data_IF_228682437916
#
_entry.id   IF_228682437916
#
_cell.length_a   1.000
_cell.length_b   1.000
_cell.length_c   1.000
_cell.angle_alpha   90.00
_cell.angle_beta   90.00
_cell.angle_gamma   90.00
#
_symmetry.space_group_name_H-M   'P 1'
#
loop_
_entity.id
_entity.type
_entity.pdbx_description
1 polymer ?
#
# COMPACT_ATOMS: atom_id res chain seq x y z
N UNK A 1 -6.62 0.74 48.66
CA UNK A 1 -5.66 -0.10 47.39
C UNK A 1 -5.81 -0.78 46.56
N UNK A 2 -6.69 0.49 45.62
CA UNK A 2 -7.06 -0.23 44.17
C UNK A 2 -7.00 0.87 43.04
N UNK A 3 -6.20 1.98 42.93
CA UNK A 3 -6.37 2.92 42.22
C UNK A 3 -5.42 2.53 41.36
N UNK A 4 -4.24 2.01 41.31
CA UNK A 4 -3.54 2.08 40.02
C UNK A 4 -3.78 1.18 39.27
N UNK A 5 -4.13 -0.23 39.08
CA UNK A 5 -4.76 -1.37 38.42
C UNK A 5 -5.42 -0.29 37.13
N UNK A 6 -6.86 0.43 37.82
CA UNK A 6 -7.75 0.97 36.43
C UNK A 6 -7.41 2.01 35.68
N UNK A 7 -6.26 3.03 36.16
CA UNK A 7 -6.07 3.59 35.56
C UNK A 7 -4.97 3.38 34.41
N UNK A 8 -3.95 2.20 34.84
CA UNK A 8 -2.80 1.68 34.19
C UNK A 8 -3.90 1.20 32.78
N UNK A 9 -4.96 0.70 32.95
CA UNK A 9 -5.64 0.00 31.70
C UNK A 9 -6.40 0.84 31.27
N UNK A 10 -6.48 1.86 31.66
CA UNK A 10 -7.33 2.99 30.53
C UNK A 10 -5.88 3.76 30.04
N UNK A 11 -5.01 4.04 30.31
CA UNK A 11 -3.65 4.23 29.80
C UNK A 11 -3.45 3.79 29.04
N UNK A 12 -3.83 2.29 29.10
CA UNK A 12 -2.79 1.39 27.75
C UNK A 12 -3.96 1.81 26.63
N UNK A 13 -5.72 1.30 26.82
CA UNK A 13 -6.46 1.50 25.66
C UNK A 13 -6.52 2.91 25.20
N UNK A 14 -6.04 3.94 25.70
CA UNK A 14 -6.24 5.49 25.29
C UNK A 14 -4.63 5.10 24.39
N UNK A 15 -3.78 4.96 24.55
CA UNK A 15 -2.14 4.60 23.78
C UNK A 15 -2.38 4.13 22.43
N UNK A 16 -3.33 2.87 22.86
CA UNK A 16 -3.49 1.19 21.57
C UNK A 16 -4.48 2.85 20.40
N UNK A 17 -5.53 2.75 20.82
CA UNK A 17 -6.54 3.77 20.05
C UNK A 17 -5.59 4.78 19.27
N UNK A 18 -4.86 5.45 19.76
CA UNK A 18 -3.91 7.05 19.41
C UNK A 18 -2.92 5.95 18.31
N UNK A 19 -2.71 5.25 18.61
CA UNK A 19 -1.16 4.55 18.06
C UNK A 19 -1.99 4.01 16.57
N UNK A 20 -3.47 3.63 17.25
CA UNK A 20 -4.40 2.91 15.60
C UNK A 20 -4.67 4.01 14.34
N UNK A 21 -5.34 5.35 15.40
CA UNK A 21 -5.52 6.65 14.44
C UNK A 21 -4.57 7.33 14.07
N UNK A 22 -2.99 6.88 14.50
CA UNK A 22 -2.44 7.62 13.74
C UNK A 22 -1.67 6.57 12.61
N UNK A 23 -1.74 5.21 12.65
CA UNK A 23 -1.32 4.14 11.48
C UNK A 23 -2.33 4.42 10.62
N UNK A 24 -3.87 4.49 10.78
CA UNK A 24 -4.47 5.02 9.82
C UNK A 24 -4.56 6.19 8.84
N UNK A 25 -4.16 7.45 9.52
CA UNK A 25 -3.40 8.70 9.38
C UNK A 25 -2.42 8.47 8.08
N UNK A 26 -1.50 8.00 8.72
CA UNK A 26 0.14 7.08 7.89
C UNK A 26 -0.73 6.27 6.52
N UNK A 27 -1.28 5.22 7.15
CA UNK A 27 -1.50 5.10 5.72
C UNK A 27 -2.66 6.03 4.45
N UNK A 28 -3.62 6.73 4.90
CA UNK A 28 -4.18 7.32 4.32
C UNK A 28 -3.59 8.53 3.60
N UNK A 29 -2.53 9.08 4.29
CA UNK A 29 -1.26 9.91 3.61
C UNK A 29 -0.60 9.91 2.49
N UNK A 30 -0.21 8.16 3.28
CA UNK A 30 0.74 7.55 1.96
C UNK A 30 -0.36 7.13 0.46
N UNK A 31 -1.34 6.80 0.54
CA UNK A 31 -2.51 6.81 -0.28
C UNK A 31 -2.57 8.12 -1.10
N UNK A 32 -2.62 9.32 -0.46
CA UNK A 32 -2.97 10.69 -1.28
C UNK A 32 -1.66 10.47 -1.84
N UNK A 33 -0.70 10.57 -1.12
CA UNK A 33 0.94 10.94 -2.05
C UNK A 33 1.09 10.03 -2.91
N UNK A 34 0.86 8.88 -3.06
CA UNK A 34 1.08 8.59 -4.37
C UNK A 34 0.11 8.95 -5.38
N UNK A 35 -1.53 8.52 -4.80
CA UNK A 35 -2.37 9.49 -5.97
C UNK A 35 -2.14 10.28 -6.84
N UNK A 36 -1.63 11.33 -5.87
CA UNK A 36 -1.26 12.47 -6.20
C UNK A 36 -0.05 12.64 -7.95
N UNK A 37 0.74 11.76 -7.85
CA UNK A 37 1.24 11.47 -9.41
C UNK A 37 0.65 10.25 -10.00
N UNK A 38 -0.37 9.24 -9.54
CA UNK A 38 -0.78 8.40 -10.65
C UNK A 38 -1.91 8.73 -11.02
N UNK A 39 -2.75 10.18 -10.85
CA UNK A 39 -3.89 10.20 -11.27
C UNK A 39 -5.05 9.67 -10.79
N UNK A 40 -6.23 10.16 -11.03
CA UNK A 40 -7.50 9.65 -10.89
C UNK A 40 -8.01 8.72 -11.37
N UNK A 41 -7.21 8.43 -12.46
CA UNK A 41 -7.81 6.91 -13.56
C UNK A 41 -6.86 6.02 -13.84
N UNK A 42 -6.79 5.46 -14.10
CA UNK A 42 -5.27 4.35 -14.60
C UNK A 42 -5.55 3.14 -14.50
N UNK A 43 -5.13 2.03 -15.31
CA UNK A 43 -5.39 0.77 -15.31
C UNK A 43 -4.47 0.09 -14.10
N UNK A 44 -3.48 0.56 -13.29
CA UNK A 44 -2.45 0.12 -12.13
C UNK A 44 -4.23 -0.07 -10.81
N UNK A 45 -4.02 -0.92 -10.41
CA UNK A 45 -5.25 -1.34 -9.32
C UNK A 45 -5.37 -0.45 -8.71
N UNK A 46 -6.20 0.05 -7.77
CA UNK A 46 -6.67 1.18 -6.72
C UNK A 46 -6.05 -0.10 -5.80
N UNK A 47 -6.16 -1.19 -4.99
CA UNK A 47 -5.75 -2.23 -4.34
C UNK A 47 -4.24 -1.86 -3.94
N UNK A 48 -3.36 -1.86 -4.72
CA UNK A 48 -1.41 -1.51 -5.06
C UNK A 48 -1.75 -0.54 -3.86
N UNK A 49 -2.31 0.53 -4.38
CA UNK A 49 -1.66 2.01 -3.43
C UNK A 49 -2.65 1.67 -2.14
N UNK A 50 -3.70 1.36 -1.98
CA UNK A 50 -4.33 0.61 -0.69
C UNK A 50 -3.12 -0.25 -0.40
N UNK A 51 -3.47 -1.05 -0.37
CA UNK A 51 -2.17 -2.54 0.10
C UNK A 51 -0.65 -1.88 0.61
N UNK A 52 -0.27 -1.03 -0.42
CA UNK A 52 0.92 -0.15 -0.01
C UNK A 52 1.06 0.71 1.47
N UNK A 53 -0.44 1.62 1.21
CA UNK A 53 -0.78 2.83 2.48
C UNK A 53 -0.93 1.18 3.74
N UNK A 54 -1.40 0.73 3.76
CA UNK A 54 -1.71 -0.65 4.75
C UNK A 54 -0.61 -0.91 5.49
N UNK A 55 0.47 -1.30 4.54
CA UNK A 55 1.60 -2.08 4.79
C UNK A 55 2.63 -0.99 5.73
N UNK A 56 2.36 0.28 5.28
CA UNK A 56 3.26 1.49 5.91
C UNK A 56 2.52 1.16 7.40
N UNK A 57 1.40 1.24 7.79
CA UNK A 57 0.39 1.28 8.57
C UNK A 57 0.94 0.43 9.57
N UNK A 58 0.98 -1.39 8.96
CA UNK A 58 1.49 -2.24 9.91
C UNK A 58 2.60 -1.95 10.49
N UNK A 59 3.83 -1.35 9.31
CA UNK A 59 5.02 -1.50 9.96
C UNK A 59 5.13 -0.41 11.16
N UNK A 60 4.33 0.61 10.81
CA UNK A 60 4.22 1.58 12.12
C UNK A 60 3.82 0.77 13.76
N UNK A 61 2.57 0.37 13.19
CA UNK A 61 2.56 -0.46 14.08
C UNK A 61 3.11 -1.40 14.88
N UNK A 62 3.90 -2.01 13.92
CA UNK A 62 4.88 -3.24 15.13
C UNK A 62 6.31 -2.36 15.30
N UNK A 63 6.19 -1.02 15.49
CA UNK A 63 7.26 -0.26 15.78
C UNK A 63 8.49 0.36 15.00
N UNK A 64 8.20 -0.06 13.68
CA UNK A 64 9.02 0.16 12.79
C UNK A 64 8.98 1.81 12.46
N UNK A 65 10.35 2.03 12.24
CA UNK A 65 10.80 3.57 11.91
C UNK A 65 10.60 3.88 10.46
N UNK A 66 11.01 4.88 9.69
CA UNK A 66 10.94 5.74 9.16
C UNK A 66 11.99 4.78 8.06
N UNK A 67 12.96 4.21 8.48
CA UNK A 67 13.66 3.23 7.25
C UNK A 67 12.75 1.98 6.87
N UNK A 68 12.36 1.37 7.97
CA UNK A 68 11.99 0.20 7.71
C UNK A 68 10.69 0.63 6.87
N UNK A 69 9.60 1.88 6.79
CA UNK A 69 8.27 1.92 6.01
C UNK A 69 8.94 1.98 4.54
N UNK A 70 10.28 2.68 4.41
CA UNK A 70 10.55 2.64 3.48
C UNK A 70 10.85 1.18 2.55
N UNK A 71 11.52 0.54 3.46
CA UNK A 71 11.19 -0.77 2.65
C UNK A 71 9.99 -1.27 2.68
N UNK A 72 9.10 -1.51 3.73
CA UNK A 72 7.83 -2.18 3.11
C UNK A 72 7.02 -1.64 2.15
N UNK A 73 7.40 0.31 1.57
CA UNK A 73 7.12 0.39 0.20
C UNK A 73 7.33 -0.99 -0.93
N UNK A 74 8.81 0.03 -0.77
CA UNK A 74 9.86 -0.78 -2.01
C UNK A 74 9.54 -2.90 -1.75
N UNK A 75 9.43 -3.12 -1.16
CA UNK A 75 8.31 -4.99 -1.11
C UNK A 75 7.28 -4.33 -1.55
N UNK A 76 6.61 -3.62 -1.17
CA UNK A 76 5.28 -3.52 -2.45
C UNK A 76 5.36 -3.35 -3.77
N UNK A 77 6.45 -2.36 -3.86
CA UNK A 77 6.12 -1.89 -5.11
C UNK A 77 6.46 -3.20 -6.04
N UNK A 78 7.73 -4.31 -5.75
CA UNK A 78 8.61 -5.08 -6.06
C UNK A 78 7.33 -6.09 -6.82
N UNK A 79 6.65 -6.43 -5.17
CA UNK A 79 5.72 -7.51 -5.46
C UNK A 79 4.62 -7.22 -6.18
N UNK A 80 3.34 -6.17 -6.64
CA UNK A 80 2.47 -5.69 -6.61
C UNK A 80 2.11 -5.06 -7.51
N UNK A 81 3.45 -4.49 -8.27
CA UNK A 81 3.12 -3.19 -9.07
C UNK A 81 2.07 -4.08 -10.65
N UNK A 82 2.43 -5.51 -10.83
CA UNK A 82 1.66 -6.12 -12.15
C UNK A 82 -0.04 -6.26 -12.10
N UNK A 83 -0.46 -5.47 -10.86
CA UNK A 83 -1.82 -5.86 -10.37
C UNK A 83 -2.79 -4.91 -11.02
N UNK A 84 -3.54 -4.84 -12.67
CA UNK A 84 -4.00 -4.60 -13.37
C UNK A 84 -5.69 -4.31 -12.81
N UNK A 85 -6.45 -3.16 -12.96
CA UNK A 85 -7.71 -2.90 -12.75
C UNK A 85 -8.77 -3.13 -14.26
N UNK A 86 -9.90 -3.77 -13.81
CA UNK A 86 -10.93 -4.02 -14.90
C UNK A 86 -11.73 -3.89 -14.68
N UNK A 87 -12.00 -2.64 -13.93
CA UNK A 87 -13.51 -2.21 -13.20
C UNK A 87 -13.72 -2.67 -11.95
N UNK A 88 -14.57 -2.13 -11.39
CA UNK A 88 -15.24 -2.76 -9.66
C UNK A 88 -15.99 -3.50 -9.87
N UNK A 89 -16.00 -4.94 -9.61
CA UNK A 89 -16.65 -6.36 -9.27
C UNK A 89 -16.69 -6.64 -8.63
N UNK A 90 -17.42 -8.34 -7.98
CA UNK A 90 -17.20 -8.62 -6.63
C UNK A 90 -16.03 -9.55 -6.75
N UNK A 91 -15.19 -9.89 -7.50
CA UNK A 91 -13.81 -10.43 -7.83
C UNK A 91 -13.02 -9.57 -7.55
N UNK A 92 -13.08 -8.44 -6.88
CA UNK A 92 -12.05 -7.32 -6.09
C UNK A 92 -12.05 -7.56 -4.86
N UNK A 93 -12.89 -8.66 -4.40
CA UNK A 93 -12.70 -9.07 -3.00
C UNK A 93 -11.44 -9.71 -2.79
N UNK A 94 -11.03 -10.61 -3.98
CA UNK A 94 -9.86 -11.48 -4.30
C UNK A 94 -8.44 -10.24 -3.96
N UNK A 95 -8.42 -9.53 -4.93
CA UNK A 95 -7.48 -8.67 -5.25
C UNK A 95 -7.22 -7.61 -4.22
N UNK A 96 -8.46 -7.54 -2.88
CA UNK A 96 -8.36 -6.96 -1.84
C UNK A 96 -7.63 -8.18 -0.55
N UNK A 97 -7.62 -9.72 -0.93
CA UNK A 97 -6.88 -9.95 0.19
C UNK A 97 -5.56 -10.18 0.01
N UNK A 98 -5.48 -10.75 -1.49
CA UNK A 98 -3.79 -10.42 -2.13
C UNK A 98 -3.57 -9.41 -1.59
N UNK A 99 -3.61 -8.51 -1.72
CA UNK A 99 -3.31 -6.89 -1.37
C UNK A 99 -2.64 -7.05 0.40
N UNK A 100 -4.04 -7.31 0.98
CA UNK A 100 -3.90 -7.37 2.77
C UNK A 100 -2.41 -8.38 2.95
N UNK A 101 -2.52 -9.22 2.47
CA UNK A 101 -1.49 -10.36 1.95
C UNK A 101 -0.09 -9.74 2.22
N UNK A 102 -0.27 -9.32 1.10
CA UNK A 102 1.11 -8.74 0.76
C UNK A 102 1.51 -7.92 1.27
N UNK A 103 0.60 -6.75 1.91
CA UNK A 103 1.03 -5.61 3.03
C UNK A 103 1.41 -6.09 4.35
N UNK A 104 0.92 -7.45 4.72
CA UNK A 104 1.54 -7.80 5.78
C UNK A 104 3.18 -8.85 5.64
N UNK A 105 3.23 -8.97 4.29
CA UNK A 105 4.38 -9.89 4.40
C UNK A 105 5.32 -8.90 4.18
N UNK A 106 4.76 -7.49 3.25
CA UNK A 106 6.09 -6.65 3.19
C UNK A 106 6.75 -6.11 4.55
N UNK A 107 5.45 -5.41 5.42
CA UNK A 107 5.75 -5.35 6.28
C UNK A 107 6.37 -6.23 7.39
N UNK A 108 6.58 -7.21 7.41
CA UNK A 108 7.38 -8.63 8.49
C UNK A 108 8.66 -8.37 7.44
N UNK A 109 8.53 -8.56 6.55
CA UNK A 109 9.64 -8.48 5.61
C UNK A 109 10.78 -7.22 6.15
N UNK A 110 10.27 -6.15 5.98
CA UNK A 110 10.98 -4.46 6.32
C UNK A 110 11.53 -4.94 7.76
N UNK A 111 10.68 -5.00 8.95
CA UNK A 111 10.97 -5.50 10.05
C UNK A 111 12.43 -6.39 10.69
N UNK A 112 12.38 -7.11 9.50
CA UNK A 112 13.41 -8.08 9.70
C UNK A 112 14.61 -7.31 8.90
N UNK A 113 14.67 -5.80 8.27
CA UNK A 113 15.68 -4.99 7.31
C UNK A 113 16.06 -5.86 6.08
N UNK A 114 15.10 -6.65 5.56
CA UNK A 114 15.02 -7.05 4.31
C UNK A 114 14.18 -6.36 3.32
N UNK A 115 14.75 -6.02 2.31
CA UNK A 115 13.95 -4.99 1.24
C UNK A 115 14.68 -5.73 -0.18
N UNK A 116 13.48 -5.51 -1.28
CA UNK A 116 13.82 -5.27 -2.47
C UNK A 116 14.77 -4.41 -3.02
N UNK A 117 16.07 -4.67 -3.45
CA UNK A 117 17.25 -3.80 -3.81
C UNK A 117 17.28 -2.53 -4.89
N UNK A 118 17.49 -1.87 -5.53
CA UNK A 118 17.62 -0.92 -6.31
C UNK A 118 18.13 -1.23 -7.58
N UNK A 119 18.81 -2.65 -7.58
CA UNK A 119 18.88 -3.25 -8.92
C UNK A 119 18.24 -4.29 -9.23
N UNK A 120 17.07 -4.13 -8.61
CA UNK A 120 16.05 -5.13 -9.04
C UNK A 120 14.68 -4.30 -9.66
N UNK A 121 14.87 -4.29 -10.81
CA UNK A 121 13.31 -4.26 -11.72
C UNK A 121 13.11 -2.37 -11.48
N UNK A 122 11.88 -1.93 -11.07
CA UNK A 122 11.72 -0.46 -11.09
C UNK A 122 12.01 0.15 -9.55
N UNK A 123 12.79 -0.32 -8.43
CA UNK A 123 13.37 0.12 -7.60
C UNK A 123 14.42 0.57 -7.48
N UNK A 124 14.58 1.70 -6.74
CA UNK A 124 15.77 3.05 -6.46
C UNK A 124 16.01 2.58 -5.14
N UNK A 125 16.90 3.29 -4.96
CA UNK A 125 17.46 3.57 -3.63
C UNK A 125 17.07 4.58 -2.77
N UNK A 126 16.02 5.67 -3.25
CA UNK A 126 15.31 6.46 -3.00
C UNK A 126 13.87 5.63 -2.94
N UNK A 127 12.98 5.86 -1.74
CA UNK A 127 11.85 5.30 -2.14
C UNK A 127 11.13 6.07 -2.54
N UNK A 128 10.92 7.91 -3.01
CA UNK A 128 10.26 8.55 -3.57
C UNK A 128 10.62 8.22 -4.83
N UNK A 129 11.53 8.37 -5.51
CA UNK A 129 11.75 7.67 -6.98
C UNK A 129 11.54 6.09 -6.88
N UNK A 130 11.39 5.58 -6.20
CA UNK A 130 10.64 4.03 -6.79
C UNK A 130 8.95 4.36 -6.16
N UNK A 131 8.43 5.07 -5.63
CA UNK A 131 7.22 5.82 -6.05
C UNK A 131 7.40 6.30 -7.39
N UNK A 132 7.79 7.08 -7.40
CA UNK A 132 7.51 8.06 -9.15
C UNK A 132 7.67 6.79 -10.33
N UNK A 133 8.79 6.07 -9.88
CA UNK A 133 8.77 5.26 -10.90
C UNK A 133 7.32 4.19 -10.74
N UNK A 134 6.92 3.37 -10.21
CA UNK A 134 5.47 3.14 -10.03
C UNK A 134 4.14 4.04 -10.55
N UNK A 135 4.38 5.31 -10.11
CA UNK A 135 3.32 6.14 -10.82
C UNK A 135 3.63 6.30 -12.49
N UNK A 136 4.87 6.82 -12.70
CA UNK A 136 4.95 6.55 -13.77
C UNK A 136 4.56 5.70 -15.05
N UNK A 137 4.78 4.45 -14.14
CA UNK A 137 3.96 3.27 -15.00
C UNK A 137 2.66 3.67 -14.87
N UNK A 138 1.73 3.05 -13.98
CA UNK A 138 0.17 3.19 -14.04
C UNK A 138 -0.40 4.13 -14.81
N UNK A 139 0.57 5.77 -14.70
CA UNK A 139 -0.55 7.03 -15.44
C UNK A 139 -0.24 6.96 -16.82
N UNK A 140 1.25 6.72 -17.28
CA UNK A 140 2.01 7.04 -18.17
C UNK A 140 2.09 5.53 -19.10
N UNK A 141 2.40 4.61 -18.62
CA UNK A 141 2.70 3.54 -19.04
C UNK A 141 1.66 2.11 -19.50
N UNK A 142 0.71 2.25 -18.88
CA UNK A 142 -0.40 2.20 -18.44
C UNK A 142 -1.94 2.35 -19.53
N UNK A 143 -1.32 3.71 -20.43
CA UNK A 143 -2.57 4.11 -21.29
C UNK A 143 -3.36 3.21 -22.22
N UNK A 144 -2.40 2.84 -22.55
CA UNK A 144 -2.91 1.82 -23.51
C UNK A 144 -3.58 0.65 -23.14
N UNK A 145 -3.03 0.43 -22.08
CA UNK A 145 -3.74 -0.95 -21.09
C UNK A 145 -5.01 -0.80 -20.93
N UNK A 146 -5.65 0.91 -20.46
CA UNK A 146 -6.05 1.22 -20.26
C UNK A 146 -7.24 1.27 -20.83
N UNK A 147 -6.95 1.64 -22.03
CA UNK A 147 -8.27 1.98 -23.45
C UNK A 147 -8.63 0.20 -23.65
N UNK A 148 -7.24 -0.96 -23.80
CA UNK A 148 -7.73 -1.74 -24.31
C UNK A 148 -8.44 -2.93 -23.18
N UNK A 149 -8.40 -2.55 -22.22
CA UNK A 149 -9.40 -3.20 -20.96
C UNK A 149 -11.03 -2.56 -21.02
N UNK A 150 -10.74 -1.02 -21.47
CA UNK A 150 -12.11 -0.32 -21.62
C UNK A 150 -13.02 -1.17 -23.26
N UNK A 151 -12.23 -1.36 -24.20
CA UNK A 151 -12.18 -1.97 -25.05
C UNK A 151 -13.33 -3.47 -24.87
N UNK A 152 -12.36 -3.75 -24.44
CA UNK A 152 -12.63 -5.50 -24.02
C UNK A 152 -14.28 -5.51 -22.87
N UNK A 153 -13.96 -4.32 -21.94
CA UNK A 153 -15.64 -4.22 -21.16
C UNK A 153 -16.80 -4.20 -22.20
N UNK A 154 -16.73 -3.05 -22.86
CA UNK A 154 -17.80 -2.79 -23.97
C UNK A 154 -18.24 -3.10 -24.85
N UNK A 155 -17.09 -4.06 -25.13
CA UNK A 155 -17.61 -5.33 -26.45
C UNK A 155 -18.16 -6.71 -25.87
N UNK A 156 -18.40 -6.39 -24.50
CA UNK A 156 -19.01 -7.47 -23.93
C UNK A 156 -20.54 -7.58 -24.23
N UNK A 157 -21.02 -8.53 -25.22
CA UNK A 157 -22.42 -8.44 -25.34
C UNK A 157 -23.06 -8.91 -23.74
N UNK A 158 -24.51 -8.08 -23.16
CA UNK A 158 -25.02 -8.58 -21.89
C UNK A 158 -26.18 -9.36 -22.18
#
# INVERSE_FOLDING_TARGET
>A
RDVLGSRGLGDVYKRQEEQLIRALMLSHLMVIYIKQSLGRLSALCGCVVAATGASCAITYLMGGNKVRISYAIKNMIGNITGMICDGAKPSCAMKVSSGVSTAMLSALMAMEDKVVTSVEGIIDEDVDKSIANLTAIGSKGMEATDRLVLDIMTGKSC
#
